data_IF_052664727527
#
_entry.id   IF_052664727527
#
_cell.length_a   1.000
_cell.length_b   1.000
_cell.length_c   1.000
_cell.angle_alpha   90.00
_cell.angle_beta   90.00
_cell.angle_gamma   90.00
#
_symmetry.space_group_name_H-M   'P 1'
#
loop_
_entity.id
_entity.type
_entity.pdbx_description
1 polymer ?
#
# COMPACT_ATOMS: atom_id res chain seq x y z
N UNK A 1 -0.12 -5.59 1.45
CA UNK A 1 -0.43 -3.71 1.52
C UNK A 1 -1.87 -3.43 0.70
N UNK A 2 -2.98 -3.12 1.20
CA UNK A 2 -4.49 -3.05 0.28
C UNK A 2 -3.39 -2.14 -1.08
N UNK A 3 -4.19 -2.57 -2.16
CA UNK A 3 -3.85 -1.18 -3.24
C UNK A 3 -3.81 -2.25 -4.58
N UNK A 4 -4.09 -1.59 -5.67
CA UNK A 4 -4.46 -2.20 -7.04
C UNK A 4 -3.73 -0.95 -8.07
N UNK A 5 -4.66 -1.15 -9.35
CA UNK A 5 -4.40 -0.56 -10.49
C UNK A 5 -4.92 1.13 -9.94
N UNK A 6 -4.30 2.09 -10.49
CA UNK A 6 -4.96 3.58 -10.24
C UNK A 6 -5.95 3.61 -11.86
N UNK A 7 -7.84 3.61 -11.18
CA UNK A 7 -8.61 3.68 -12.20
C UNK A 7 -8.25 5.30 -12.94
N UNK A 8 -9.15 5.45 -14.13
CA UNK A 8 -9.04 6.40 -15.17
C UNK A 8 -10.50 6.88 -14.43
N UNK A 9 -10.63 8.80 -13.95
CA UNK A 9 -10.98 9.63 -13.61
C UNK A 9 -11.52 10.01 -11.90
N UNK A 10 -10.25 9.12 -11.60
CA UNK A 10 -10.01 9.15 -9.76
C UNK A 10 -8.44 9.71 -9.77
N UNK A 11 -8.81 10.50 -8.70
CA UNK A 11 -7.62 11.19 -8.03
C UNK A 11 -6.61 9.92 -7.31
N UNK A 12 -5.07 10.37 -7.49
CA UNK A 12 -4.43 8.96 -6.53
C UNK A 12 -5.19 8.93 -4.80
N UNK A 13 -5.19 9.86 -4.02
CA UNK A 13 -5.80 9.76 -2.69
C UNK A 13 -7.27 9.18 -3.39
N UNK A 14 -8.25 9.25 -3.93
CA UNK A 14 -9.62 8.77 -4.54
C UNK A 14 -9.39 7.51 -4.75
N UNK A 15 -8.25 7.12 -5.74
CA UNK A 15 -7.79 5.48 -5.93
C UNK A 15 -7.60 4.65 -4.58
N UNK A 16 -6.97 5.05 -3.94
CA UNK A 16 -6.43 4.52 -2.73
C UNK A 16 -7.03 4.16 -1.78
N UNK A 17 -8.08 5.19 -1.59
CA UNK A 17 -9.34 4.94 -0.88
C UNK A 17 -10.45 4.29 -1.21
N UNK A 18 -10.64 4.11 -2.46
CA UNK A 18 -11.24 3.01 -3.31
C UNK A 18 -11.07 1.87 -2.68
N UNK A 19 -10.07 1.50 -3.57
CA UNK A 19 -9.04 -0.02 -2.87
C UNK A 19 -9.38 -0.74 -1.09
N UNK A 20 -9.08 0.68 -0.56
CA UNK A 20 -8.98 0.38 1.26
C UNK A 20 -10.23 -0.69 1.16
N UNK A 21 -11.76 0.39 0.59
CA UNK A 21 -13.24 0.10 0.75
C UNK A 21 -13.43 -1.27 0.17
N UNK A 22 -12.66 -1.30 -1.14
CA UNK A 22 -13.37 -2.78 -1.78
C UNK A 22 -12.61 -3.79 -0.88
N UNK A 23 -11.46 -3.94 -0.53
CA UNK A 23 -10.48 -4.84 -0.25
C UNK A 23 -10.64 -4.67 1.76
N UNK A 24 -10.73 -4.23 2.34
CA UNK A 24 -11.39 -4.13 3.50
C UNK A 24 -12.46 -4.23 3.89
N UNK A 25 -13.05 -3.55 3.35
CA UNK A 25 -14.66 -3.36 4.31
C UNK A 25 -14.21 -1.89 5.07
N UNK A 26 -13.18 -1.54 5.10
CA UNK A 26 -13.59 0.06 5.91
C UNK A 26 -13.23 1.33 4.83
N UNK A 27 -13.91 1.91 5.50
CA UNK A 27 -13.90 3.66 4.93
C UNK A 27 -11.95 4.22 5.56
N UNK A 28 -11.46 4.86 4.93
CA UNK A 28 -10.22 5.75 5.47
C UNK A 28 -9.99 7.16 5.11
N UNK A 29 -9.02 7.69 5.79
CA UNK A 29 -8.30 8.76 5.36
C UNK A 29 -7.23 8.90 4.61
N UNK A 30 -6.62 9.57 3.79
CA UNK A 30 -5.28 9.65 3.06
C UNK A 30 -4.87 11.16 3.66
N UNK A 31 -3.74 10.64 5.12
CA UNK A 31 -3.12 11.58 5.51
C UNK A 31 -1.90 12.32 4.60
N UNK A 32 -1.26 11.23 4.06
CA UNK A 32 0.24 12.15 3.31
C UNK A 32 0.60 10.49 2.61
N UNK A 33 1.19 11.34 1.13
CA UNK A 33 2.15 10.05 0.73
C UNK A 33 3.48 9.53 1.20
N UNK A 34 4.04 8.37 1.39
CA UNK A 34 5.14 7.81 1.74
C UNK A 34 6.17 7.86 1.16
N UNK A 35 5.70 7.01 -0.35
CA UNK A 35 6.60 6.89 -1.33
C UNK A 35 5.92 6.87 -2.37
N UNK A 36 7.03 7.37 -3.83
CA UNK A 36 7.16 6.84 -5.04
C UNK A 36 7.78 6.23 -5.36
N UNK A 37 7.61 4.50 -5.35
CA UNK A 37 8.54 3.49 -6.26
C UNK A 37 8.45 3.24 -7.66
N UNK A 38 9.66 2.86 -7.93
CA UNK A 38 9.60 2.63 -9.53
C UNK A 38 9.91 1.40 -9.16
N UNK A 39 8.88 0.09 -9.84
CA UNK A 39 8.81 -1.15 -9.88
C UNK A 39 10.07 -1.28 -10.51
N UNK A 40 11.03 -0.81 -11.30
CA UNK A 40 11.82 -1.51 -12.23
C UNK A 40 12.98 -1.70 -11.30
N UNK A 41 13.00 -0.88 -10.17
CA UNK A 41 14.21 -1.06 -9.17
C UNK A 41 14.20 -1.46 -8.52
N UNK A 42 12.92 -2.05 -7.66
CA UNK A 42 12.73 -2.63 -6.50
C UNK A 42 12.14 -3.99 -6.65
N UNK A 43 11.70 -4.33 -7.85
CA UNK A 43 10.97 -5.41 -8.28
C UNK A 43 10.54 -5.68 -9.64
N UNK A 44 11.64 -5.90 -10.65
CA UNK A 44 11.42 -5.73 -11.91
C UNK A 44 10.77 -6.72 -12.65
N UNK A 45 9.32 -6.25 -13.52
CA UNK A 45 8.76 -7.17 -14.18
C UNK A 45 8.50 -7.11 -15.97
N UNK A 46 7.46 -7.34 -16.25
CA UNK A 46 7.13 -7.14 -17.83
C UNK A 46 6.71 -6.08 -17.74
N UNK A 47 6.21 -5.28 -17.12
CA UNK A 47 5.64 -3.99 -16.93
C UNK A 47 5.98 -3.23 -16.02
N UNK A 48 6.13 -1.84 -16.03
CA UNK A 48 6.70 -0.72 -15.14
C UNK A 48 5.51 0.21 -14.72
N UNK A 49 5.69 0.00 -13.02
CA UNK A 49 4.66 0.99 -12.71
C UNK A 49 5.26 2.42 -11.93
N UNK A 50 5.04 3.37 -11.80
CA UNK A 50 5.06 4.46 -10.46
C UNK A 50 3.83 3.85 -9.52
N UNK A 51 5.15 3.26 -8.26
CA UNK A 51 4.07 2.63 -7.25
C UNK A 51 3.62 4.39 -5.91
N UNK A 52 2.36 4.38 -5.87
CA UNK A 52 2.45 5.18 -5.17
C UNK A 52 2.02 4.83 -3.22
N UNK A 53 3.02 4.90 -2.29
CA UNK A 53 2.53 4.23 -0.71
C UNK A 53 1.69 5.54 -0.44
N UNK A 54 0.71 5.28 0.25
CA UNK A 54 -0.26 6.52 1.15
C UNK A 54 -0.31 5.92 2.57
N UNK A 55 0.01 6.66 3.55
CA UNK A 55 -0.60 6.85 4.73
C UNK A 55 -2.11 6.72 5.10
N UNK A 56 -2.69 6.04 5.50
CA UNK A 56 -3.96 5.91 5.51
C UNK A 56 -4.18 5.62 6.62
N UNK A 57 -5.66 6.61 7.45
CA UNK A 57 -6.04 5.97 8.82
C UNK A 57 -7.43 5.39 8.42
N UNK A 58 -7.44 4.19 9.22
CA UNK A 58 -8.73 3.51 9.40
C UNK A 58 -9.71 4.32 9.64
N UNK A 59 -10.84 4.46 9.63
CA UNK A 59 -12.15 5.50 10.17
C UNK A 59 -13.12 4.07 10.46
N UNK A 60 -14.48 3.87 9.91
CA UNK A 60 -15.46 2.97 10.22
C UNK A 60 -15.50 1.56 9.17
N UNK A 61 -15.64 0.77 9.73
CA UNK A 61 -16.00 -0.27 9.23
C UNK A 61 -15.89 -1.90 9.34
N UNK A 62 -15.73 -2.70 8.91
CA UNK A 62 -15.56 -4.55 9.75
C UNK A 62 -15.35 -5.14 8.21
N UNK A 63 -14.07 -5.74 8.11
CA UNK A 63 -13.17 -6.68 7.34
C UNK A 63 -14.78 -7.73 7.24
N UNK A 64 -15.07 -7.94 5.78
CA UNK A 64 -15.61 -9.22 5.62
C UNK A 64 -15.02 -9.88 4.46
N UNK A 65 -14.68 -10.77 4.13
CA UNK A 65 -13.89 -11.91 3.28
C UNK A 65 -14.83 -11.38 1.55
N UNK A 66 -14.28 -11.29 0.65
CA UNK A 66 -14.88 -11.10 -0.10
C UNK A 66 -14.23 -11.65 -1.59
N UNK A 67 -14.67 -11.89 -2.64
CA UNK A 67 -13.68 -12.48 -4.50
C UNK A 67 -12.49 -12.11 -4.04
N UNK A 68 -12.17 -10.95 -3.76
CA UNK A 68 -10.42 -10.27 -4.31
C UNK A 68 -9.93 -10.97 -2.67
N UNK A 69 -10.38 -10.65 -1.69
CA UNK A 69 -9.51 -10.61 -0.05
C UNK A 69 -9.65 -11.72 0.94
N UNK A 70 -9.11 -12.91 0.71
CA UNK A 70 -9.87 -14.19 1.68
C UNK A 70 -9.55 -13.79 3.61
N UNK A 71 -8.36 -12.47 3.21
CA UNK A 71 -8.09 -12.61 4.88
C UNK A 71 -7.22 -11.15 4.55
N UNK A 72 -7.69 -10.58 5.89
CA UNK A 72 -7.04 -9.42 6.64
C UNK A 72 -6.37 -9.69 7.79
N UNK A 73 -5.02 -9.04 8.17
CA UNK A 73 -4.42 -9.47 9.28
C UNK A 73 -3.26 -8.28 9.44
N UNK A 74 -3.09 -7.66 10.67
CA UNK A 74 -2.32 -6.93 11.10
C UNK A 74 -1.09 -7.58 11.39
N UNK A 75 0.52 -7.23 11.42
CA UNK A 75 1.27 -7.77 11.28
C UNK A 75 2.59 -6.76 12.00
N UNK A 76 2.82 -7.18 12.68
CA UNK A 76 4.56 -5.80 13.28
C UNK A 76 5.89 -6.72 12.30
N UNK A 77 6.17 -4.98 12.03
CA UNK A 77 7.23 -5.36 11.05
C UNK A 77 8.54 -6.27 10.91
N UNK A 78 8.67 -6.61 11.79
CA UNK A 78 9.62 -8.14 12.53
C UNK A 78 8.92 -9.05 12.34
N UNK A 79 7.93 -9.45 11.81
CA UNK A 79 7.00 -10.91 11.89
C UNK A 79 6.17 -9.92 10.84
N UNK A 80 6.92 -10.05 9.51
CA UNK A 80 6.34 -9.80 8.68
C UNK A 80 5.73 -11.55 7.94
N UNK A 81 4.38 -11.84 7.02
CA UNK A 81 4.29 -12.60 6.48
C UNK A 81 5.08 -13.00 5.57
N UNK A 82 5.29 -14.18 4.35
CA UNK A 82 5.26 -14.19 3.17
C UNK A 82 5.13 -13.08 2.11
N UNK A 83 5.52 -12.11 1.81
CA UNK A 83 5.92 -11.36 0.98
C UNK A 83 5.33 -11.61 -0.48
N UNK A 84 4.25 -10.68 -1.12
CA UNK A 84 4.00 -10.96 -2.41
C UNK A 84 5.24 -9.78 -3.28
N UNK A 85 6.12 -10.57 -3.70
CA UNK A 85 7.17 -9.43 -3.98
C UNK A 85 6.89 -8.90 -5.26
N UNK A 86 6.02 -9.32 -5.73
CA UNK A 86 6.01 -8.26 -7.18
C UNK A 86 4.56 -7.46 -6.92
N UNK A 87 4.50 -7.26 -5.79
CA UNK A 87 3.65 -6.17 -4.69
C UNK A 87 4.07 -5.31 -3.98
N UNK A 88 5.09 -5.77 -3.27
CA UNK A 88 5.72 -5.39 -2.35
C UNK A 88 7.24 -5.75 -1.74
N UNK A 89 8.24 -5.28 -1.91
CA UNK A 89 9.28 -6.25 -1.34
C UNK A 89 9.72 -5.73 0.17
N UNK A 90 10.15 -6.73 1.23
CA UNK A 90 11.02 -6.48 2.38
C UNK A 90 12.01 -5.10 2.33
N UNK A 91 12.46 -4.76 1.32
CA UNK A 91 13.39 -3.40 1.45
C UNK A 91 12.54 -2.58 1.07
N UNK A 92 11.30 -2.38 0.45
CA UNK A 92 9.90 -1.16 0.04
C UNK A 92 9.81 -1.14 1.96
N UNK A 93 9.47 -2.31 2.33
CA UNK A 93 9.03 -2.12 3.63
C UNK A 93 9.26 -1.99 4.56
N UNK A 94 10.80 -2.13 4.76
CA UNK A 94 12.36 -1.19 5.65
C UNK A 94 12.10 0.12 5.51
N UNK A 95 12.03 1.04 3.90
CA UNK A 95 12.06 2.39 3.60
C UNK A 95 10.77 2.51 4.00
N UNK A 96 9.61 2.33 4.03
CA UNK A 96 8.69 2.50 4.45
C UNK A 96 8.64 2.73 5.94
N UNK A 97 9.11 1.62 6.29
CA UNK A 97 8.50 2.12 8.26
C UNK A 97 9.95 3.33 8.58
N UNK A 98 10.72 3.12 8.11
CA UNK A 98 11.65 4.38 8.46
C UNK A 98 11.14 6.05 7.71
N UNK A 99 10.65 5.60 6.84
CA UNK A 99 9.73 7.03 6.54
C UNK A 99 8.56 7.61 7.71
N UNK A 100 7.92 6.35 8.22
CA UNK A 100 6.61 6.04 9.25
C UNK A 100 7.12 6.98 10.52
N UNK A 101 8.72 6.22 10.96
CA UNK A 101 8.91 6.21 12.05
C UNK A 101 9.85 7.89 11.78
N UNK A 102 9.91 8.43 10.90
CA UNK A 102 10.43 9.59 10.85
C UNK A 102 11.67 9.63 10.81
N UNK A 103 12.66 8.60 10.57
CA UNK A 103 14.20 8.82 10.35
C UNK A 103 13.96 8.81 8.97
N UNK A 104 13.58 9.14 7.68
CA UNK A 104 13.79 9.70 6.60
C UNK A 104 12.68 9.85 6.02
N UNK A 105 13.05 11.05 5.50
CA UNK A 105 11.91 11.83 4.55
C UNK A 105 11.30 10.98 3.42
N UNK A 106 9.86 11.51 2.68
CA UNK A 106 9.61 11.21 1.78
C UNK A 106 10.51 10.25 0.70
N UNK A 107 9.91 9.21 0.26
CA UNK A 107 11.22 8.41 -0.66
C UNK A 107 10.26 8.55 -2.27
N UNK A 108 11.00 9.58 -2.72
CA UNK A 108 11.01 8.94 -4.58
C UNK A 108 12.18 8.17 -4.96
N UNK A 109 11.73 7.23 -6.01
CA UNK A 109 12.77 6.63 -6.80
C UNK A 109 13.23 7.97 -7.95
#
# INVERSE_FOLDING_TARGET
MPGGFGEVGYSPTENILKEIEEETGCTAKAERLFAVFDTNRFQLQSKQYAKFVFECKLLDGQFQENQEIAELQFFAINQLPVLSEKRITKEQMEILWQVYKGQRDQYVD
#
